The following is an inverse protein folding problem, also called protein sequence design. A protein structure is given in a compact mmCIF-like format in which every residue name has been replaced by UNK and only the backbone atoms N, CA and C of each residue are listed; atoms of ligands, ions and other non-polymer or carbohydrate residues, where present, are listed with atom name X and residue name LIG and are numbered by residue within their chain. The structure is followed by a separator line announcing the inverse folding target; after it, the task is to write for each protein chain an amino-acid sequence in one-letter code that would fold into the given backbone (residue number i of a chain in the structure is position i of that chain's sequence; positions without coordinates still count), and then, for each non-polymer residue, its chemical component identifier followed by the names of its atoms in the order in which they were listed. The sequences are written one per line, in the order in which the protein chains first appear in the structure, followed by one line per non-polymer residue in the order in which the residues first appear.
data_IF_188259764309
#
_entry.id   IF_188259764309
#
_cell.length_a   1.000
_cell.length_b   1.000
_cell.length_c   1.000
_cell.angle_alpha   90.00
_cell.angle_beta   90.00
_cell.angle_gamma   90.00
#
_symmetry.space_group_name_H-M   'P 1'
#
loop_
_entity.id
_entity.type
_entity.pdbx_description
1 polymer ?
#
# COMPACT_ATOMS: atom_id res chain seq x y z
N UNK A 1 16.51 -94.01 -56.96
CA UNK A 1 17.38 -92.57 -57.74
C UNK A 1 17.82 -91.32 -57.41
N UNK A 2 18.09 -90.74 -57.11
CA UNK A 2 19.30 -90.64 -56.04
C UNK A 2 19.09 -89.46 -55.14
N UNK A 3 19.45 -89.37 -53.92
CA UNK A 3 19.46 -88.43 -53.04
C UNK A 3 21.19 -87.45 -53.12
N UNK A 4 20.67 -86.53 -54.29
CA UNK A 4 21.60 -85.89 -54.71
C UNK A 4 21.65 -84.80 -53.65
N UNK A 5 22.12 -84.96 -52.91
CA UNK A 5 22.21 -83.35 -51.30
C UNK A 5 23.17 -82.75 -52.22
N UNK A 6 22.32 -81.37 -51.98
CA UNK A 6 22.68 -80.21 -52.40
C UNK A 6 24.14 -79.86 -52.07
N UNK A 7 25.11 -79.35 -52.07
CA UNK A 7 26.41 -79.55 -51.95
C UNK A 7 26.58 -78.47 -50.92
N UNK A 8 26.81 -79.18 -49.65
CA UNK A 8 26.72 -77.75 -48.08
C UNK A 8 27.47 -76.87 -48.36
N UNK A 9 28.63 -76.83 -49.53
CA UNK A 9 29.23 -76.06 -49.60
C UNK A 9 28.80 -75.23 -50.22
N UNK A 10 27.89 -74.78 -51.00
CA UNK A 10 26.97 -74.08 -51.57
C UNK A 10 25.50 -73.24 -50.88
N UNK A 11 24.94 -74.12 -49.99
CA UNK A 11 24.16 -73.53 -48.90
C UNK A 11 24.28 -72.46 -48.20
N UNK A 12 25.69 -72.37 -47.02
CA UNK A 12 26.65 -71.64 -46.41
C UNK A 12 26.52 -70.23 -47.11
N UNK A 13 26.91 -70.40 -48.10
CA UNK A 13 27.09 -68.46 -48.84
C UNK A 13 26.09 -68.13 -49.29
N UNK A 14 24.86 -68.75 -49.69
CA UNK A 14 23.76 -68.54 -50.38
C UNK A 14 23.36 -67.88 -49.41
N UNK A 15 22.59 -68.96 -48.24
CA UNK A 15 22.31 -68.53 -47.20
C UNK A 15 22.80 -67.03 -45.80
N UNK A 16 24.15 -66.66 -45.85
CA UNK A 16 24.95 -65.71 -45.55
C UNK A 16 24.42 -64.62 -46.69
N UNK A 17 24.47 -64.64 -47.58
CA UNK A 17 24.30 -63.43 -48.99
C UNK A 17 22.44 -62.82 -48.36
N UNK A 18 21.77 -64.22 -48.46
CA UNK A 18 19.88 -63.46 -48.14
C UNK A 18 19.85 -63.24 -46.79
N UNK A 19 20.98 -63.43 -45.65
CA UNK A 19 20.55 -63.05 -44.69
C UNK A 19 21.07 -61.42 -44.52
N UNK A 20 22.22 -61.11 -45.30
CA UNK A 20 22.70 -60.04 -45.22
C UNK A 20 22.05 -58.83 -45.79
N UNK A 21 21.98 -59.36 -46.73
CA UNK A 21 20.80 -58.55 -48.04
C UNK A 21 19.71 -58.31 -47.04
N UNK A 22 18.81 -58.75 -46.28
CA UNK A 22 17.88 -58.89 -45.75
C UNK A 22 18.23 -57.89 -44.44
N UNK A 23 19.18 -58.05 -43.45
CA UNK A 23 19.48 -57.73 -42.44
C UNK A 23 20.19 -55.71 -43.04
N UNK A 24 20.78 -55.68 -43.89
CA UNK A 24 20.88 -54.62 -44.33
C UNK A 24 19.55 -53.59 -44.47
N UNK A 25 18.34 -54.27 -45.56
CA UNK A 25 16.81 -53.55 -45.30
C UNK A 25 16.76 -53.45 -44.14
N UNK A 26 16.38 -54.64 -42.99
CA UNK A 26 15.87 -54.19 -42.07
C UNK A 26 16.64 -52.98 -40.98
N UNK A 27 17.82 -53.26 -41.27
CA UNK A 27 18.80 -51.90 -40.70
C UNK A 27 18.65 -50.59 -41.25
N UNK A 28 18.35 -50.19 -42.84
CA UNK A 28 17.60 -49.29 -43.37
C UNK A 28 16.04 -49.16 -43.19
N UNK A 29 15.59 -49.65 -42.52
CA UNK A 29 13.89 -49.75 -42.62
C UNK A 29 14.19 -48.76 -40.91
N UNK A 30 14.78 -49.44 -39.93
CA UNK A 30 15.05 -49.09 -38.84
C UNK A 30 15.46 -48.28 -38.80
N UNK A 31 16.58 -47.20 -39.33
CA UNK A 31 17.00 -46.20 -39.44
C UNK A 31 16.13 -45.45 -40.35
N UNK A 32 15.26 -45.15 -40.94
CA UNK A 32 13.96 -44.66 -41.46
C UNK A 32 13.36 -43.80 -40.54
N UNK A 33 12.43 -45.04 -39.76
CA UNK A 33 12.15 -45.19 -38.72
C UNK A 33 12.36 -44.06 -37.72
N UNK A 34 13.68 -44.31 -37.72
CA UNK A 34 14.40 -43.43 -36.40
C UNK A 34 14.33 -41.98 -36.76
N UNK A 35 14.72 -41.37 -37.62
CA UNK A 35 14.64 -40.62 -38.72
C UNK A 35 13.39 -39.74 -38.87
N UNK A 36 12.11 -40.27 -39.30
CA UNK A 36 10.96 -40.06 -39.24
C UNK A 36 10.24 -39.48 -38.16
N UNK A 37 10.71 -40.28 -36.73
CA UNK A 37 10.62 -40.35 -34.77
C UNK A 37 11.34 -39.29 -34.66
N UNK A 38 12.55 -38.78 -34.67
CA UNK A 38 12.97 -37.83 -34.32
C UNK A 38 12.50 -36.63 -35.48
N UNK A 39 12.64 -36.42 -36.11
CA UNK A 39 11.56 -35.24 -37.47
C UNK A 39 10.35 -35.20 -36.27
N UNK A 40 9.29 -36.10 -36.12
CA UNK A 40 7.91 -35.58 -35.65
C UNK A 40 8.30 -35.18 -34.32
N UNK A 41 9.40 -35.46 -33.49
CA UNK A 41 9.29 -34.73 -32.55
C UNK A 41 9.68 -33.46 -32.66
N UNK A 42 11.20 -33.18 -33.39
CA UNK A 42 11.28 -31.55 -33.34
C UNK A 42 9.80 -30.44 -33.60
N UNK A 43 9.23 -31.51 -35.18
CA UNK A 43 8.02 -30.44 -35.31
C UNK A 43 6.74 -30.59 -34.20
N UNK A 44 6.61 -30.95 -33.20
CA UNK A 44 6.06 -31.56 -32.23
C UNK A 44 6.86 -30.47 -31.28
N UNK A 45 8.02 -30.01 -30.64
CA UNK A 45 8.52 -29.50 -30.19
C UNK A 45 8.49 -28.09 -30.67
N UNK A 46 8.46 -27.54 -32.02
CA UNK A 46 8.58 -26.38 -32.18
C UNK A 46 6.77 -26.01 -32.38
N UNK A 47 6.03 -26.46 -32.83
CA UNK A 47 4.71 -26.06 -32.91
C UNK A 47 4.20 -25.68 -31.28
N UNK A 48 4.41 -26.72 -30.51
CA UNK A 48 4.36 -26.43 -28.82
C UNK A 48 4.78 -25.26 -28.58
N UNK A 49 6.15 -24.67 -29.19
CA UNK A 49 6.77 -23.70 -28.86
C UNK A 49 6.23 -22.20 -29.13
N UNK A 50 5.45 -22.63 -30.37
CA UNK A 50 4.66 -21.33 -31.37
C UNK A 50 3.42 -21.30 -30.36
N UNK A 51 2.79 -22.27 -29.90
CA UNK A 51 1.89 -22.15 -29.38
C UNK A 51 1.26 -21.88 -28.12
N UNK A 52 2.81 -22.17 -27.26
CA UNK A 52 3.13 -21.31 -25.92
C UNK A 52 3.52 -20.32 -25.86
N UNK A 53 3.78 -19.60 -27.11
CA UNK A 53 4.19 -17.69 -27.53
C UNK A 53 3.12 -17.12 -27.43
N UNK A 54 1.95 -17.85 -28.59
CA UNK A 54 0.66 -17.31 -28.74
C UNK A 54 -0.27 -17.09 -27.86
N UNK A 55 -0.10 -18.21 -26.47
CA UNK A 55 -0.74 -17.92 -24.86
C UNK A 55 -0.54 -16.73 -23.86
N UNK A 56 0.96 -16.85 -24.26
CA UNK A 56 1.65 -15.72 -23.30
C UNK A 56 1.47 -14.75 -23.67
N UNK A 57 1.18 -14.00 -25.53
CA UNK A 57 1.03 -12.94 -26.08
C UNK A 57 -0.86 -12.87 -25.35
N UNK A 58 -1.37 -14.10 -25.62
CA UNK A 58 -3.10 -13.62 -25.38
C UNK A 58 -3.31 -13.20 -23.84
N UNK A 59 -2.39 -13.84 -23.25
CA UNK A 59 -2.55 -13.44 -21.30
C UNK A 59 -1.81 -12.22 -21.18
N UNK A 60 -1.23 -11.78 -22.04
CA UNK A 60 -0.31 -9.90 -21.48
C UNK A 60 -1.73 -9.63 -22.40
N UNK A 61 -2.20 -9.27 -23.57
CA UNK A 61 -3.43 -8.43 -24.43
C UNK A 61 -4.39 -8.74 -23.47
N UNK A 62 -4.83 -9.55 -22.99
CA UNK A 62 -6.03 -9.65 -21.68
C UNK A 62 -5.44 -9.02 -19.92
N UNK A 63 -4.30 -8.72 -19.77
CA UNK A 63 -4.08 -8.38 -18.37
C UNK A 63 -4.14 -6.62 -19.21
N UNK A 64 -3.38 -6.48 -20.29
CA UNK A 64 -3.57 -4.79 -20.42
C UNK A 64 -4.70 -4.33 -20.63
N UNK A 65 -5.51 -5.14 -21.32
CA UNK A 65 -7.07 -4.50 -21.27
C UNK A 65 -8.21 -4.34 -19.83
N UNK A 66 -7.55 -5.73 -19.34
CA UNK A 66 -7.85 -5.53 -17.39
C UNK A 66 -7.43 -4.25 -16.83
N UNK A 67 -6.16 -4.13 -17.00
CA UNK A 67 -5.50 -3.00 -16.56
C UNK A 67 -6.22 -1.53 -17.34
N UNK A 68 -6.61 -1.36 -18.56
CA UNK A 68 -7.21 0.00 -19.15
C UNK A 68 -8.35 -0.32 -18.61
N UNK A 69 -8.91 -0.93 -18.48
CA UNK A 69 -10.59 -1.03 -18.17
C UNK A 69 -10.60 -0.78 -16.63
N UNK A 70 -9.56 -1.20 -15.71
CA UNK A 70 -9.45 -0.44 -14.46
C UNK A 70 -9.59 0.82 -13.87
N UNK A 71 -8.31 1.58 -14.98
CA UNK A 71 -7.49 3.10 -15.01
C UNK A 71 -8.95 3.72 -15.63
N UNK A 72 -10.08 3.21 -16.07
CA UNK A 72 -11.16 4.08 -16.75
C UNK A 72 -11.99 4.04 -15.81
N UNK A 73 -12.31 3.05 -15.16
CA UNK A 73 -13.35 2.67 -13.87
C UNK A 73 -13.17 3.60 -12.68
N UNK A 74 -11.44 3.66 -12.14
CA UNK A 74 -10.99 4.34 -10.94
C UNK A 74 -10.01 5.29 -11.82
N UNK A 75 -10.37 6.22 -12.28
CA UNK A 75 -9.39 7.29 -12.54
C UNK A 75 -8.76 7.83 -11.38
N UNK A 76 -9.34 8.15 -10.39
CA UNK A 76 -8.56 8.76 -9.19
C UNK A 76 -7.84 7.98 -8.87
N UNK A 77 -7.33 6.84 -8.79
CA UNK A 77 -6.44 5.88 -7.96
C UNK A 77 -4.91 5.98 -8.70
N UNK A 78 -5.52 6.48 -10.54
CA UNK A 78 -4.25 5.91 -11.04
C UNK A 78 -3.37 7.51 -11.94
N UNK A 79 -4.27 8.62 -10.79
CA UNK A 79 -3.76 10.22 -11.26
C UNK A 79 -2.44 9.72 -10.41
N UNK A 80 -1.64 10.03 -11.38
CA UNK A 80 -0.05 10.86 -11.05
C UNK A 80 0.00 11.38 -9.43
N UNK A 81 0.62 10.85 -8.25
CA UNK A 81 0.50 11.49 -7.02
C UNK A 81 1.25 12.50 -7.47
N UNK A 82 1.20 14.37 -7.63
CA UNK A 82 2.10 15.38 -7.48
C UNK A 82 3.47 15.11 -6.82
N UNK A 83 4.74 14.90 -6.90
CA UNK A 83 5.83 14.98 -6.41
C UNK A 83 5.71 16.41 -5.26
N UNK A 84 5.07 16.23 -4.42
CA UNK A 84 5.38 17.73 -3.90
C UNK A 84 6.98 16.55 -2.75
N UNK A 85 7.00 18.18 -2.04
CA UNK A 85 7.87 17.93 -0.89
C UNK A 85 7.35 17.28 0.01
N UNK A 86 7.87 16.19 0.66
CA UNK A 86 6.79 15.44 1.99
C UNK A 86 6.80 16.81 3.12
N UNK A 87 5.81 17.34 3.62
CA UNK A 87 5.82 17.95 4.57
C UNK A 87 6.92 17.86 5.51
N UNK A 88 8.05 18.28 5.66
CA UNK A 88 8.76 17.79 6.87
C UNK A 88 8.60 18.68 8.24
N UNK A 89 7.39 19.62 8.46
CA UNK A 89 6.90 19.58 9.58
C UNK A 89 5.73 18.55 9.63
N UNK A 90 6.09 18.37 10.87
CA UNK A 90 5.13 17.50 12.01
C UNK A 90 4.03 18.37 12.38
N UNK A 91 2.86 17.71 11.57
CA UNK A 91 1.40 18.24 11.97
C UNK A 91 0.89 17.92 12.72
N UNK A 92 0.97 19.44 13.88
CA UNK A 92 0.43 19.03 14.99
C UNK A 92 -1.27 19.63 14.85
N UNK A 93 -2.28 18.47 15.12
CA UNK A 93 -3.45 18.63 14.89
C UNK A 93 -4.02 18.18 16.58
N UNK A 94 -4.16 19.91 16.99
CA UNK A 94 -4.72 19.89 18.12
C UNK A 94 -6.22 19.35 18.32
N UNK A 95 -6.56 18.96 19.62
CA UNK A 95 -8.12 18.21 20.24
C UNK A 95 -9.21 19.13 18.89
N UNK A 96 -9.97 18.62 19.15
CA UNK A 96 -11.02 19.13 18.37
C UNK A 96 -11.58 20.13 19.40
N UNK A 97 -11.67 19.76 20.57
CA UNK A 97 -11.92 20.56 21.64
C UNK A 97 -11.24 21.90 21.64
N UNK A 98 -10.14 22.09 21.25
CA UNK A 98 -9.28 23.57 21.20
C UNK A 98 -9.49 24.04 19.87
N UNK A 99 -9.63 23.29 18.99
CA UNK A 99 -10.11 23.50 17.90
C UNK A 99 -11.84 24.18 17.36
N UNK A 100 -12.80 23.68 18.16
CA UNK A 100 -13.92 24.25 18.50
C UNK A 100 -14.18 25.92 19.39
N UNK A 101 -13.10 25.60 20.10
CA UNK A 101 -12.97 27.32 20.78
C UNK A 101 -12.35 27.70 20.27
N UNK A 102 -11.15 27.93 19.34
CA UNK A 102 -10.85 29.17 18.62
C UNK A 102 -11.60 29.33 17.87
N UNK A 103 -12.31 28.11 16.77
CA UNK A 103 -13.31 28.92 15.72
C UNK A 103 -14.48 30.12 16.30
N UNK A 104 -14.94 29.42 17.64
CA UNK A 104 -15.79 30.63 18.54
C UNK A 104 -15.25 31.97 19.19
N UNK A 105 -13.88 31.95 18.57
CA UNK A 105 -12.83 33.00 19.15
C UNK A 105 -13.18 32.45 21.17
N UNK A 106 -13.40 31.53 21.54
CA UNK A 106 -13.56 31.56 22.69
C UNK A 106 -12.28 31.01 23.89
N UNK A 107 -12.14 31.38 24.93
CA UNK A 107 -10.85 31.38 25.44
C UNK A 107 -10.65 30.20 25.58
N UNK A 108 -9.34 29.28 25.35
CA UNK A 108 -8.80 27.93 25.76
C UNK A 108 -7.63 28.10 26.11
N UNK A 109 -7.66 27.21 27.30
CA UNK A 109 -6.42 27.03 27.85
C UNK A 109 -5.16 26.89 27.13
N UNK A 110 -3.81 26.97 27.54
CA UNK A 110 -2.54 26.87 26.67
C UNK A 110 -2.13 25.44 26.61
N UNK A 111 -2.58 24.21 27.42
CA UNK A 111 -2.20 23.21 28.27
C UNK A 111 -2.40 22.36 26.61
N UNK A 112 -3.89 22.57 25.93
CA UNK A 112 -4.48 21.75 24.73
C UNK A 112 -3.31 22.01 23.87
N UNK A 113 -2.48 22.64 23.30
CA UNK A 113 -1.52 23.05 22.73
C UNK A 113 0.35 22.43 23.23
N UNK A 114 -0.05 22.35 24.47
CA UNK A 114 1.65 21.78 24.54
C UNK A 114 1.35 20.11 24.00
N UNK A 115 3.02 19.28 23.95
CA UNK A 115 3.10 17.98 23.99
C UNK A 115 2.52 17.51 24.63
N UNK A 116 1.99 17.50 25.79
CA UNK A 116 1.24 16.77 26.77
C UNK A 116 -0.32 16.71 26.78
N UNK A 117 -0.74 18.00 26.36
CA UNK A 117 -1.70 17.90 25.74
C UNK A 117 -2.39 17.13 24.54
N UNK A 118 -1.67 17.00 23.46
CA UNK A 118 -1.74 16.71 22.58
C UNK A 118 -2.01 14.80 22.51
N UNK A 119 -0.62 14.81 22.96
CA UNK A 119 -0.85 13.24 23.23
C UNK A 119 -1.89 12.97 23.91
N UNK A 120 -2.67 13.43 24.93
CA UNK A 120 -3.20 12.93 25.75
C UNK A 120 -4.70 12.55 25.36
N UNK A 121 -4.76 13.57 23.98
CA UNK A 121 -6.15 13.38 22.97
C UNK A 121 -5.80 12.44 22.14
N UNK A 122 -4.71 11.88 21.49
CA UNK A 122 -4.31 11.04 20.86
C UNK A 122 -5.03 9.10 21.65
N UNK A 123 -4.65 9.43 22.54
CA UNK A 123 -4.26 8.34 23.28
C UNK A 123 -5.75 7.97 24.08
N UNK A 124 -6.39 8.80 24.72
CA UNK A 124 -7.87 8.80 25.38
C UNK A 124 -9.10 8.05 24.88
N UNK A 125 -9.33 7.62 23.35
CA UNK A 125 -10.20 6.79 23.12
C UNK A 125 -10.59 6.47 21.57
N UNK A 126 -10.24 5.49 21.02
CA UNK A 126 -10.27 5.36 19.59
C UNK A 126 -11.77 5.81 18.96
N UNK A 127 -11.94 6.23 18.03
CA UNK A 127 -13.06 6.46 17.59
C UNK A 127 -14.21 6.88 17.37
N UNK A 128 -14.66 7.12 18.76
CA UNK A 128 -16.29 7.54 19.17
C UNK A 128 -15.98 8.95 18.81
N UNK A 129 -17.06 9.25 18.23
CA UNK A 129 -17.95 11.00 17.66
C UNK A 129 -17.35 11.75 18.51
N UNK A 130 -16.76 12.65 18.68
CA UNK A 130 -16.38 13.64 19.86
C UNK A 130 -17.45 14.96 20.26
N UNK A 131 -19.01 14.45 18.96
CA UNK A 131 -19.78 15.37 19.26
C UNK A 131 -20.90 14.50 20.20
N UNK A 132 -20.42 12.97 20.65
CA UNK A 132 -21.35 11.76 21.40
C UNK A 132 -21.53 13.05 22.64
N UNK A 133 -22.77 12.79 23.21
CA UNK A 133 -23.24 13.32 24.67
C UNK A 133 -22.89 12.30 25.98
N UNK A 134 -21.98 12.72 26.98
CA UNK A 134 -21.65 11.85 27.91
C UNK A 134 -22.33 12.32 28.44
N UNK A 135 -23.11 12.23 29.92
CA UNK A 135 -24.03 12.44 31.39
C UNK A 135 -22.70 12.04 32.16
N UNK A 136 -22.79 14.00 33.23
CA UNK A 136 -21.83 13.78 33.48
C UNK A 136 -22.40 14.79 34.94
N UNK A 137 -21.90 14.38 36.09
CA UNK A 137 -22.11 15.40 37.50
C UNK A 137 -21.63 16.39 37.50
N UNK A 138 -22.26 17.10 37.81
CA UNK A 138 -21.62 18.49 38.06
C UNK A 138 -21.95 18.77 39.53
N UNK A 139 -20.67 19.91 40.24
CA UNK A 139 -20.44 20.46 41.59
C UNK A 139 -21.79 20.43 42.13
N UNK A 140 -22.70 21.28 41.90
CA UNK A 140 -24.26 21.37 42.03
C UNK A 140 -25.30 20.18 42.63
N UNK A 141 -24.75 18.74 42.22
CA UNK A 141 -25.33 17.27 42.28
C UNK A 141 -26.58 17.21 41.14
N UNK A 142 -26.54 17.90 40.06
CA UNK A 142 -27.04 17.66 39.30
C UNK A 142 -26.44 17.26 37.61
N UNK A 143 -27.70 16.78 36.98
CA UNK A 143 -27.02 15.53 35.74
C UNK A 143 -27.02 16.64 34.67
N UNK A 144 -26.13 16.87 34.14
CA UNK A 144 -25.78 17.20 32.38
C UNK A 144 -25.57 16.10 31.66
N UNK A 145 -26.30 16.55 30.18
CA UNK A 145 -24.93 16.22 29.29
C UNK A 145 -24.05 16.98 28.10
N UNK A 146 -22.74 16.80 28.45
CA UNK A 146 -21.87 17.66 27.73
C UNK A 146 -21.31 16.74 26.61
N UNK A 147 -20.70 17.45 25.49
CA UNK A 147 -19.77 16.47 24.24
C UNK A 147 -18.51 15.78 25.17
N UNK A 148 -18.46 15.24 24.44
CA UNK A 148 -17.73 13.88 24.93
C UNK A 148 -16.20 14.60 24.95
N UNK A 149 -16.41 16.16 23.89
CA UNK A 149 -14.76 16.17 23.81
C UNK A 149 -14.53 17.31 25.03
N UNK A 150 -15.52 17.98 24.97
CA UNK A 150 -15.85 19.04 26.49
C UNK A 150 -15.65 17.79 27.93
N UNK A 151 -16.24 16.83 28.10
CA UNK A 151 -15.96 15.63 28.86
C UNK A 151 -14.37 15.37 29.12
N UNK A 152 -13.46 14.83 28.57
CA UNK A 152 -12.23 14.69 27.55
C UNK A 152 -11.07 15.90 28.25
N UNK A 153 -11.75 17.00 27.87
CA UNK A 153 -11.31 18.52 27.98
C UNK A 153 -10.89 18.29 29.46
N UNK A 154 -12.48 18.78 30.39
CA UNK A 154 -12.17 18.69 31.52
C UNK A 154 -11.44 18.06 32.52
N UNK A 155 -11.35 16.70 31.84
CA UNK A 155 -10.63 15.68 33.09
C UNK A 155 -8.86 15.83 33.09
N UNK A 156 -8.57 16.51 31.93
CA UNK A 156 -7.28 16.71 31.24
C UNK A 156 -7.11 18.61 31.98
N UNK A 157 -7.64 18.95 32.44
CA UNK A 157 -7.48 20.62 32.52
C UNK A 157 -6.17 20.84 33.12
N UNK A 158 -5.17 21.22 33.07
CA UNK A 158 -3.73 22.24 33.63
C UNK A 158 -4.35 23.61 33.27
N UNK A 159 -4.00 24.24 34.53
CA UNK A 159 -3.97 25.56 34.42
C UNK A 159 -3.06 26.34 33.62
N UNK A 160 -2.94 27.52 33.17
CA UNK A 160 -2.06 28.25 32.10
C UNK A 160 -1.04 28.66 33.24
N UNK A 161 -1.37 29.04 34.50
CA UNK A 161 -0.35 29.76 35.62
C UNK A 161 0.39 28.20 36.38
N UNK A 162 -0.17 27.18 36.11
CA UNK A 162 0.82 25.73 36.34
C UNK A 162 1.38 24.93 35.30
N UNK A 163 1.71 25.91 34.04
CA UNK A 163 2.77 25.39 33.09
C UNK A 163 3.94 26.14 33.55
N UNK A 164 5.00 25.46 32.58
CA UNK A 164 6.33 26.05 32.72
C UNK A 164 6.64 26.83 31.53
N UNK A 165 7.73 27.64 31.80
CA UNK A 165 8.11 28.50 30.78
C UNK A 165 8.45 27.83 29.25
N UNK A 166 8.45 26.94 29.34
CA UNK A 166 9.09 25.83 28.25
C UNK A 166 7.82 25.40 27.82
N UNK A 167 6.91 25.21 28.61
CA UNK A 167 6.07 24.71 27.93
C UNK A 167 4.61 25.51 27.12
N UNK A 168 4.79 26.88 27.85
CA UNK A 168 3.96 28.28 27.62
C UNK A 168 4.59 28.16 25.88
N UNK A 169 5.97 28.39 25.47
CA UNK A 169 6.81 28.55 24.55
C UNK A 169 6.18 27.85 23.69
N UNK A 170 6.14 26.73 23.51
CA UNK A 170 5.80 25.62 22.83
C UNK A 170 4.00 25.41 22.39
N UNK A 171 3.20 25.76 23.48
CA UNK A 171 2.17 25.76 23.15
C UNK A 171 1.64 26.68 22.18
N UNK A 172 2.39 28.25 22.57
CA UNK A 172 1.97 29.57 21.79
C UNK A 172 2.16 28.78 19.74
N UNK A 173 3.45 28.56 20.09
CA UNK A 173 4.12 28.20 18.36
C UNK A 173 2.62 27.49 17.84
N UNK A 174 1.88 26.44 18.64
CA UNK A 174 1.10 25.15 18.23
C UNK A 174 0.10 26.44 18.32
N UNK A 175 -0.47 27.01 19.10
CA UNK A 175 -1.79 28.11 18.95
C UNK A 175 -2.23 28.88 17.91
N UNK A 176 -1.22 29.45 17.61
CA UNK A 176 -1.21 30.23 16.40
C UNK A 176 -1.10 29.76 14.85
N UNK A 177 -0.17 28.56 14.95
CA UNK A 177 -0.29 27.70 13.88
C UNK A 177 -1.68 27.21 13.68
N UNK A 178 -2.64 26.55 14.96
CA UNK A 178 -4.23 26.58 14.11
C UNK A 178 -4.82 27.51 14.67
N UNK A 179 -4.53 28.99 15.21
CA UNK A 179 -5.56 30.04 14.95
C UNK A 179 -4.99 30.31 12.92
N UNK A 180 -4.16 30.18 12.54
CA UNK A 180 -4.33 30.11 11.04
C UNK A 180 -4.92 28.88 10.62
N UNK A 181 -4.95 27.80 11.33
CA UNK A 181 -5.62 26.59 10.69
C UNK A 181 -7.17 27.07 10.30
N UNK A 182 -7.70 27.76 11.70
CA UNK A 182 -8.86 28.08 11.79
C UNK A 182 -9.33 29.56 11.19
N UNK A 183 -8.54 29.96 10.33
CA UNK A 183 -8.69 31.30 9.36
C UNK A 183 -8.95 32.55 10.05
N UNK A 184 -8.46 32.24 11.17
CA UNK A 184 -8.61 33.78 12.07
C UNK A 184 -7.70 34.81 11.22
N UNK A 185 -8.10 35.69 11.25
CA UNK A 185 -8.10 37.28 10.15
C UNK A 185 -6.62 37.67 10.82
N UNK A 186 -5.72 37.51 9.37
CA UNK A 186 -4.13 37.95 9.14
C UNK A 186 -3.65 38.94 10.84
N UNK A 187 -4.52 39.92 11.07
CA UNK A 187 -4.12 41.10 11.87
C UNK A 187 -4.31 40.40 12.99
N UNK A 188 -5.37 39.51 13.40
CA UNK A 188 -5.48 38.93 14.79
C UNK A 188 -4.75 37.70 15.27
N UNK A 189 -4.68 36.88 14.54
CA UNK A 189 -2.75 36.54 14.26
C UNK A 189 -1.70 37.06 14.50
N UNK A 190 -1.32 38.28 14.05
CA UNK A 190 -0.17 39.00 13.86
C UNK A 190 -0.15 39.92 15.38
N UNK A 191 -1.48 40.45 16.13
CA UNK A 191 -1.59 40.64 17.46
C UNK A 191 -0.99 39.91 18.08
N UNK A 192 -1.71 38.30 18.12
CA UNK A 192 -1.36 37.59 19.15
C UNK A 192 0.47 37.07 19.26
N UNK A 193 1.00 37.07 17.70
CA UNK A 193 2.46 37.18 17.63
C UNK A 193 3.22 37.99 18.05
N UNK A 194 3.02 39.25 18.15
CA UNK A 194 3.37 40.57 18.69
C UNK A 194 3.22 40.72 20.38
N UNK A 195 2.33 40.02 20.82
CA UNK A 195 1.71 40.10 22.46
C UNK A 195 2.91 38.47 23.01
N UNK A 196 2.97 37.71 22.41
CA UNK A 196 4.04 36.72 22.53
C UNK A 196 5.36 37.22 22.85
N UNK A 197 5.87 38.00 21.57
CA UNK A 197 7.34 38.47 21.47
C UNK A 197 7.58 39.40 22.63
N UNK A 198 6.65 40.50 23.07
CA UNK A 198 6.52 41.22 23.86
C UNK A 198 6.46 40.00 25.26
N UNK A 199 5.84 39.25 25.86
CA UNK A 199 6.22 38.88 26.92
C UNK A 199 7.36 38.01 26.95
N UNK A 200 8.11 37.07 25.78
CA UNK A 200 9.13 36.34 26.00
C UNK A 200 10.50 37.77 26.10
N UNK A 201 10.40 38.69 25.36
CA UNK A 201 11.46 39.37 25.64
C UNK A 201 11.20 40.94 26.59
N UNK A 202 10.63 40.12 27.80
CA UNK A 202 10.16 41.02 29.07
C UNK A 202 11.35 40.81 29.29
N UNK A 203 12.33 41.56 30.42
CA UNK A 203 13.09 41.60 31.03
C UNK A 203 12.46 41.68 32.48
#
# INVERSE_FOLDING_TARGET
LADCGIDQLFIVPTLEYVWRDNNTEQKESWDEKLCQEAHAILEAERLAAEEAILRRQVVADELELVKQEEQKKYKNKYLPIPNTAIPTETIIIPSAYAMNKLRNGEYCELYYFTHQGLAKDESSFPSLDNDALMLTKLDNGTHSFIALSSAKAKASLVKDKDLSWEEVGQANLCMINTMRQCEWASVCVQMHINLWLAIETHE
#
